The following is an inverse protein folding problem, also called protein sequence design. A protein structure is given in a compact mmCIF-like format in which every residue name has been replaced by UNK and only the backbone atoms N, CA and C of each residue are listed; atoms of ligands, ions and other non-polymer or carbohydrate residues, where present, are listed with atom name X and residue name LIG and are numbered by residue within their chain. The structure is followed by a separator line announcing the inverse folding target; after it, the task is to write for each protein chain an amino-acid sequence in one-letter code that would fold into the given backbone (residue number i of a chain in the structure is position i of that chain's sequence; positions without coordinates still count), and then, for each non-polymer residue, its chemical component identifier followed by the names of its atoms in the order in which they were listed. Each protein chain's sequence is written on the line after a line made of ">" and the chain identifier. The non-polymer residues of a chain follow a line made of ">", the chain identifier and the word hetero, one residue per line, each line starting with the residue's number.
data_IF_322559765508
#
_entry.id   IF_322559765508
#
_cell.length_a   1.000
_cell.length_b   1.000
_cell.length_c   1.000
_cell.angle_alpha   90.00
_cell.angle_beta   90.00
_cell.angle_gamma   90.00
#
_symmetry.space_group_name_H-M   'P 1'
#
loop_
_entity.id
_entity.type
_entity.pdbx_description
1 polymer ?
#
# COMPACT_ATOMS: atom_id res chain seq x y z
N UNK A 1 -20.80 -22.86 14.53
CA UNK A 1 -20.05 -22.48 14.34
C UNK A 1 -19.65 -21.52 13.36
N UNK A 2 -18.99 -20.29 13.82
CA UNK A 2 -19.70 -18.78 12.76
C UNK A 2 -19.18 -18.89 11.31
N UNK A 3 -19.16 -19.16 10.92
CA UNK A 3 -18.50 -19.87 9.33
C UNK A 3 -19.82 -20.16 8.80
N UNK A 4 -20.78 -20.74 9.12
CA UNK A 4 -22.18 -21.13 8.81
C UNK A 4 -23.49 -20.39 9.41
N UNK A 5 -23.31 -19.59 9.84
CA UNK A 5 -24.26 -18.70 10.84
C UNK A 5 -24.80 -17.62 9.60
N UNK A 6 -24.24 -17.67 8.85
CA UNK A 6 -24.52 -16.27 7.59
C UNK A 6 -24.54 -14.97 8.40
N UNK A 7 -23.86 -14.70 9.26
CA UNK A 7 -24.00 -13.67 10.19
C UNK A 7 -22.94 -12.75 10.13
N UNK A 8 -21.84 -12.94 8.85
CA UNK A 8 -20.61 -12.30 8.94
C UNK A 8 -20.42 -12.78 7.42
N UNK A 9 -19.33 -11.87 7.01
CA UNK A 9 -19.18 -11.35 5.30
C UNK A 9 -17.68 -11.87 5.06
N UNK A 10 -16.84 -11.94 6.27
CA UNK A 10 -15.37 -12.23 6.28
C UNK A 10 -14.64 -11.91 7.62
N UNK A 11 -13.57 -12.56 7.60
CA UNK A 11 -12.53 -12.49 8.60
C UNK A 11 -11.29 -11.52 8.72
N UNK A 12 -10.89 -10.96 9.65
CA UNK A 12 -9.74 -10.46 10.02
C UNK A 12 -8.46 -11.74 10.86
N UNK A 13 -7.53 -12.44 10.27
CA UNK A 13 -6.53 -12.89 10.88
C UNK A 13 -5.60 -12.41 11.21
N UNK A 14 -5.12 -11.93 12.64
CA UNK A 14 -4.05 -11.03 12.80
C UNK A 14 -3.07 -11.82 14.00
N UNK A 15 -1.89 -12.45 12.71
CA UNK A 15 -0.79 -13.94 12.76
C UNK A 15 0.56 -13.41 11.85
N UNK A 16 0.88 -13.67 12.29
CA UNK A 16 2.26 -14.30 10.85
C UNK A 16 2.70 -15.74 10.92
N UNK A 17 1.78 -16.41 11.83
CA UNK A 17 2.16 -18.05 11.92
C UNK A 17 1.46 -18.93 10.48
N UNK A 18 2.33 -19.51 9.72
CA UNK A 18 1.81 -20.30 8.51
C UNK A 18 0.76 -21.33 8.68
N UNK A 19 0.53 -21.83 10.07
CA UNK A 19 -0.59 -22.79 10.87
C UNK A 19 -2.26 -22.01 10.26
N UNK A 20 -2.06 -20.68 10.40
CA UNK A 20 -3.54 -20.09 9.75
C UNK A 20 -3.94 -20.07 8.49
N UNK A 21 -2.43 -21.08 7.71
CA UNK A 21 -2.93 -20.81 5.99
C UNK A 21 -4.21 -21.59 5.80
N UNK A 22 -4.27 -22.91 6.46
CA UNK A 22 -5.44 -23.96 6.72
C UNK A 22 -7.19 -23.42 6.75
N UNK A 23 -6.88 -22.51 7.80
CA UNK A 23 -7.80 -21.78 8.28
C UNK A 23 -8.68 -20.46 7.24
N UNK A 24 -7.88 -19.98 6.97
CA UNK A 24 -7.73 -18.77 5.51
C UNK A 24 -8.22 -19.13 4.27
N UNK A 25 -8.08 -20.33 3.87
CA UNK A 25 -8.34 -21.22 2.73
C UNK A 25 -9.92 -21.47 2.80
N UNK A 26 -9.79 -22.49 3.90
CA UNK A 26 -11.35 -22.56 4.04
C UNK A 26 -12.80 -21.67 4.30
N UNK A 27 -11.69 -20.59 5.07
CA UNK A 27 -13.05 -19.53 4.63
C UNK A 27 -13.42 -19.03 3.60
N UNK A 28 -12.60 -19.01 2.44
CA UNK A 28 -12.66 -18.44 1.66
C UNK A 28 -13.22 -19.29 0.51
N UNK A 29 -13.24 -20.91 1.14
CA UNK A 29 -13.78 -21.90 0.33
C UNK A 29 -15.72 -21.40 0.23
N UNK A 30 -15.67 -21.05 1.86
CA UNK A 30 -17.19 -21.03 2.28
C UNK A 30 -17.47 -19.64 1.48
N UNK A 31 -16.56 -19.43 0.51
CA UNK A 31 -16.98 -17.58 -0.34
C UNK A 31 -17.29 -16.23 0.55
N UNK A 32 -16.61 -16.61 2.02
CA UNK A 32 -15.81 -15.26 2.63
C UNK A 32 -15.27 -14.78 2.61
N UNK A 33 -14.79 -13.12 3.22
CA UNK A 33 -13.48 -12.49 2.52
C UNK A 33 -12.63 -12.88 4.07
N UNK A 34 -11.33 -12.79 3.28
CA UNK A 34 -10.56 -13.02 4.26
C UNK A 34 -9.51 -12.19 4.46
N UNK A 35 -9.03 -11.32 5.03
CA UNK A 35 -8.23 -9.96 5.85
C UNK A 35 -7.42 -10.69 6.22
N UNK A 36 -5.91 -10.85 5.83
CA UNK A 36 -4.85 -11.17 6.71
C UNK A 36 -3.43 -9.16 7.33
N UNK A 37 -3.32 -9.88 8.71
CA UNK A 37 -2.51 -8.53 9.31
C UNK A 37 -1.27 -9.89 9.95
N UNK A 38 -0.29 -9.25 9.54
CA UNK A 38 1.22 -9.95 9.77
C UNK A 38 2.19 -9.55 9.83
N UNK A 39 3.70 -9.53 10.41
CA UNK A 39 5.03 -8.98 9.64
C UNK A 39 5.36 -9.25 8.89
N UNK A 40 6.48 -8.82 8.17
CA UNK A 40 7.25 -8.65 6.81
C UNK A 40 7.72 -10.25 6.59
N UNK A 41 7.87 -11.09 8.20
CA UNK A 41 8.77 -12.80 8.07
C UNK A 41 7.38 -13.62 8.11
N UNK A 42 6.13 -12.89 7.42
CA UNK A 42 4.95 -14.21 7.47
C UNK A 42 5.31 -14.70 6.46
N UNK A 43 5.10 -15.64 6.05
CA UNK A 43 5.29 -17.12 5.42
C UNK A 43 4.52 -16.62 4.04
N UNK A 44 4.79 -16.80 2.86
CA UNK A 44 3.77 -16.21 1.63
C UNK A 44 3.14 -17.11 1.62
N UNK A 45 2.70 -18.84 2.00
CA UNK A 45 1.58 -19.03 1.60
C UNK A 45 0.49 -18.74 2.58
N UNK A 46 1.05 -18.22 4.16
CA UNK A 46 -0.33 -17.65 4.57
C UNK A 46 -0.81 -16.27 3.65
N UNK A 47 0.03 -15.33 3.34
CA UNK A 47 -0.10 -14.27 2.66
C UNK A 47 -1.16 -14.28 0.95
N UNK A 48 -0.31 -15.47 0.49
CA UNK A 48 -1.45 -16.14 -0.61
C UNK A 48 -2.66 -16.44 0.04
N UNK A 49 -3.17 -16.82 0.80
CA UNK A 49 -4.34 -17.99 1.48
C UNK A 49 -5.36 -16.87 1.63
N UNK A 50 -4.63 -15.43 1.67
CA UNK A 50 -6.19 -14.14 2.14
C UNK A 50 -6.34 -13.15 1.05
N UNK A 51 -7.37 -12.78 1.15
CA UNK A 51 -7.76 -12.27 0.07
C UNK A 51 -6.82 -10.71 -0.10
N UNK A 52 -6.77 -9.79 0.70
CA UNK A 52 -6.33 -8.81 1.23
C UNK A 52 -4.91 -9.18 2.33
N UNK A 53 -3.86 -8.91 2.00
CA UNK A 53 -2.71 -9.14 3.45
C UNK A 53 -2.08 -7.82 3.44
N UNK A 54 -2.09 -7.20 4.66
CA UNK A 54 -1.39 -6.22 5.42
C UNK A 54 -0.22 -6.00 6.38
N UNK A 55 0.87 -5.40 5.92
CA UNK A 55 2.15 -5.70 6.97
C UNK A 55 1.94 -5.12 8.11
N UNK A 56 1.78 -5.38 9.32
CA UNK A 56 1.91 -4.29 10.68
C UNK A 56 3.03 -3.03 10.00
N UNK A 57 4.39 -3.15 9.51
CA UNK A 57 4.93 -2.31 9.20
C UNK A 57 4.31 -1.00 8.29
N UNK A 58 3.17 -0.95 7.66
CA UNK A 58 2.79 -0.69 6.41
C UNK A 58 1.85 0.56 7.35
N UNK A 59 1.50 -0.11 8.79
CA UNK A 59 0.00 0.53 9.59
C UNK A 59 0.84 1.29 10.48
N UNK A 60 1.92 0.92 11.06
CA UNK A 60 2.88 1.67 11.86
C UNK A 60 2.85 2.74 11.77
N UNK A 61 2.50 4.15 12.05
CA UNK A 61 3.33 5.49 12.09
C UNK A 61 4.72 5.20 12.10
N UNK A 62 5.70 5.51 10.82
CA UNK A 62 6.72 5.81 11.21
C UNK A 62 7.37 6.80 12.08
N UNK A 63 7.57 6.47 13.04
CA UNK A 63 8.02 7.45 13.73
C UNK A 63 9.58 7.85 13.88
N UNK A 64 9.99 8.76 12.93
CA UNK A 64 10.97 9.16 12.75
C UNK A 64 11.62 9.42 14.08
N UNK A 65 12.56 8.44 14.39
CA UNK A 65 13.38 8.82 15.48
C UNK A 65 14.37 10.08 15.16
N UNK A 66 13.82 11.34 15.40
CA UNK A 66 14.61 12.28 15.13
C UNK A 66 15.34 12.12 16.67
N UNK A 67 16.92 11.90 16.72
CA UNK A 67 17.38 11.97 17.81
C UNK A 67 17.52 12.99 18.84
N UNK A 68 16.37 12.52 19.99
CA UNK A 68 16.19 13.78 21.24
C UNK A 68 17.58 14.31 21.65
N UNK A 69 18.08 15.38 20.51
CA UNK A 69 19.16 15.87 21.63
C UNK A 69 18.92 16.72 22.72
N UNK A 70 18.86 15.67 23.70
CA UNK A 70 18.56 16.96 24.96
C UNK A 70 19.60 17.77 25.14
N UNK A 71 19.22 19.22 24.85
CA UNK A 71 20.42 19.95 25.51
C UNK A 71 19.70 20.38 26.40
N UNK A 72 21.08 20.14 27.69
CA UNK A 72 21.17 20.91 28.58
C UNK A 72 20.92 22.76 28.64
N UNK A 73 19.40 22.66 28.51
CA UNK A 73 19.26 24.22 29.20
C UNK A 73 20.40 24.86 30.16
N UNK A 74 21.21 25.51 30.02
CA UNK A 74 21.55 26.75 31.22
C UNK A 74 20.85 28.14 31.01
N UNK A 75 20.26 28.21 32.36
CA UNK A 75 19.26 29.54 32.26
C UNK A 75 20.51 31.38 32.22
N UNK A 76 20.62 31.70 31.19
CA UNK A 76 21.09 33.06 31.31
C UNK A 76 21.45 33.30 30.18
N UNK A 77 20.53 34.15 29.02
CA UNK A 77 20.39 35.30 28.21
C UNK A 77 19.53 35.53 27.83
N UNK A 78 19.22 36.73 27.43
CA UNK A 78 17.93 38.18 27.36
C UNK A 78 17.71 37.41 25.50
N UNK A 79 16.79 37.96 24.75
CA UNK A 79 16.57 37.78 23.28
C UNK A 79 16.78 38.89 22.58
N UNK A 80 17.45 38.10 21.58
CA UNK A 80 17.54 39.40 20.50
C UNK A 80 17.18 39.06 18.94
N UNK A 81 15.89 39.84 18.42
CA UNK A 81 15.13 39.29 17.37
C UNK A 81 16.45 39.18 16.37
N UNK A 82 16.53 37.80 15.46
CA UNK A 82 16.73 37.95 14.34
C UNK A 82 15.83 36.80 13.21
N UNK A 83 15.62 37.50 12.72
CA UNK A 83 14.77 37.03 11.42
C UNK A 83 15.31 35.63 10.82
N UNK A 84 14.80 34.28 10.90
CA UNK A 84 15.40 33.35 10.82
C UNK A 84 14.34 33.05 9.34
N UNK A 85 14.59 33.09 8.02
CA UNK A 85 14.33 32.13 7.22
C UNK A 85 14.57 31.00 7.19
N UNK A 86 12.84 30.49 7.37
CA UNK A 86 13.14 29.12 7.11
C UNK A 86 12.76 28.56 5.60
N UNK A 87 14.44 28.12 5.44
CA UNK A 87 15.27 27.13 4.31
C UNK A 87 14.50 25.92 4.76
N UNK A 88 13.15 25.40 3.72
CA UNK A 88 12.36 24.32 4.12
C UNK A 88 13.39 23.71 3.33
N UNK A 89 14.33 22.99 3.94
CA UNK A 89 15.12 21.37 3.44
C UNK A 89 14.24 20.51 3.30
N UNK A 90 13.32 20.68 2.56
CA UNK A 90 13.19 19.00 1.54
C UNK A 90 13.67 17.97 1.86
N UNK A 91 13.50 17.01 2.85
CA UNK A 91 14.25 16.18 3.13
C UNK A 91 13.62 15.27 1.81
N UNK A 92 14.72 14.49 1.30
CA UNK A 92 14.46 14.00 -0.16
C UNK A 92 14.01 12.38 0.21
N UNK A 93 12.94 12.35 0.73
CA UNK A 93 12.48 10.79 0.97
C UNK A 93 12.49 9.92 -0.33
N UNK A 94 14.03 9.09 0.41
CA UNK A 94 14.38 8.11 -0.46
C UNK A 94 13.32 7.67 -0.87
N UNK A 95 13.17 7.13 -2.19
CA UNK A 95 12.01 6.49 -3.15
C UNK A 95 12.51 4.95 -3.01
N UNK A 96 11.89 4.30 -2.72
CA UNK A 96 12.49 2.65 -2.00
C UNK A 96 12.25 2.96 -3.91
N UNK A 97 12.93 2.03 -4.75
CA UNK A 97 12.67 1.33 -5.96
C UNK A 97 11.60 0.04 -5.28
N UNK A 98 10.60 -0.01 -6.60
CA UNK A 98 9.73 -0.96 -6.55
C UNK A 98 10.56 -2.48 -6.81
N UNK A 99 10.18 -3.65 -6.30
CA UNK A 99 11.34 -4.74 -6.51
C UNK A 99 10.94 -5.26 -7.92
N UNK A 100 11.58 -5.85 -8.49
CA UNK A 100 11.32 -6.93 -9.73
C UNK A 100 9.97 -7.27 -10.09
N UNK A 101 9.62 -8.07 -8.64
CA UNK A 101 8.50 -9.10 -8.44
C UNK A 101 7.42 -8.82 -8.31
N UNK A 102 6.90 -7.32 -7.93
CA UNK A 102 6.36 -5.92 -7.82
C UNK A 102 5.84 -5.57 -8.83
N UNK A 103 7.27 -5.14 -9.60
CA UNK A 103 6.77 -4.82 -11.25
C UNK A 103 5.98 -5.83 -11.74
N UNK A 104 6.87 -6.89 -12.22
CA UNK A 104 6.05 -7.71 -12.65
C UNK A 104 4.38 -7.69 -12.48
N UNK A 105 4.50 -7.89 -11.32
CA UNK A 105 2.65 -7.64 -10.61
C UNK A 105 2.01 -6.34 -10.96
N UNK A 106 2.28 -5.49 -11.57
CA UNK A 106 2.01 -4.20 -11.71
C UNK A 106 1.85 -4.61 -13.48
N UNK A 107 2.28 -4.93 -14.55
CA UNK A 107 2.51 -5.00 -15.29
C UNK A 107 1.38 -6.17 -16.38
N UNK A 108 1.71 -6.91 -15.27
CA UNK A 108 0.45 -8.23 -15.59
C UNK A 108 -0.48 -7.49 -14.98
N UNK A 109 -0.86 -7.10 -14.23
CA UNK A 109 -2.07 -6.83 -13.72
C UNK A 109 -2.58 -6.00 -14.36
N UNK A 110 -1.77 -4.86 -15.20
CA UNK A 110 -2.63 -3.76 -16.65
C UNK A 110 -2.71 -4.37 -17.58
N UNK A 111 -1.55 -5.69 -18.12
CA UNK A 111 -2.52 -6.03 -18.80
C UNK A 111 -3.61 -6.71 -19.17
N UNK A 112 -3.85 -7.60 -18.00
CA UNK A 112 -5.49 -7.92 -17.89
C UNK A 112 -6.22 -7.02 -17.77
N UNK A 113 -6.20 -5.87 -17.10
CA UNK A 113 -7.03 -4.73 -17.38
C UNK A 113 -7.20 -4.04 -18.53
N UNK A 114 -6.16 -3.79 -19.73
CA UNK A 114 -6.48 -2.73 -20.30
C UNK A 114 -7.71 -3.20 -21.44
N UNK A 115 -8.39 -2.41 -22.03
CA UNK A 115 -8.77 -2.44 -23.57
C UNK A 115 -8.05 -2.54 -24.73
N UNK A 116 -8.63 -2.30 -26.05
CA UNK A 116 -7.87 -2.48 -27.22
C UNK A 116 -7.21 -1.38 -27.34
N UNK A 117 -7.45 -0.22 -26.67
CA UNK A 117 -6.56 0.85 -27.01
C UNK A 117 -5.17 1.74 -25.63
N UNK A 118 -5.16 -0.12 -25.08
CA UNK A 118 -4.05 -0.14 -24.01
C UNK A 118 -4.28 0.75 -23.27
N UNK A 119 -5.46 0.96 -22.67
CA UNK A 119 -6.07 1.87 -21.53
C UNK A 119 -7.11 1.16 -20.70
N UNK A 120 -6.37 1.23 -19.19
CA UNK A 120 -7.48 1.21 -18.20
C UNK A 120 -7.64 1.66 -16.82
N UNK A 121 -8.78 1.32 -16.54
CA UNK A 121 -9.43 2.04 -15.43
C UNK A 121 -8.42 1.75 -14.01
N UNK A 122 -7.22 2.51 -13.28
CA UNK A 122 -6.44 2.27 -11.99
C UNK A 122 -7.50 2.00 -10.82
N UNK A 123 -8.10 1.50 -10.65
CA UNK A 123 -9.29 0.92 -9.37
C UNK A 123 -9.26 -0.37 -10.40
N UNK A 124 -9.80 -0.84 -11.64
CA UNK A 124 -9.66 -2.48 -11.89
C UNK A 124 -8.21 -2.89 -11.48
N UNK A 125 -7.15 -2.23 -12.37
CA UNK A 125 -5.79 -2.56 -12.40
C UNK A 125 -5.41 -2.99 -10.81
N UNK A 126 -5.64 -1.97 -9.89
CA UNK A 126 -5.70 -1.91 -8.45
C UNK A 126 -6.68 -3.25 -7.76
N UNK A 127 -7.76 -3.70 -8.34
CA UNK A 127 -8.06 -4.86 -8.28
C UNK A 127 -7.36 -6.12 -8.42
N UNK A 128 -6.88 -6.40 -9.59
CA UNK A 128 -6.23 -7.41 -10.46
C UNK A 128 -4.98 -7.42 -10.11
N UNK A 129 -4.42 -6.50 -9.37
CA UNK A 129 -2.84 -6.43 -8.12
C UNK A 129 -3.23 -6.99 -7.25
N UNK A 130 -4.19 -7.16 -6.46
CA UNK A 130 -4.72 -7.19 -5.17
C UNK A 130 -4.88 -9.47 -5.20
N UNK A 131 -5.23 -9.65 -6.74
CA UNK A 131 -5.71 -10.95 -6.91
C UNK A 131 -4.55 -11.51 -7.54
N UNK A 132 -2.91 -10.95 -7.69
CA UNK A 132 -2.23 -11.68 -8.32
C UNK A 132 -1.07 -11.63 -6.97
N UNK A 133 -0.79 -10.49 -6.24
CA UNK A 133 -0.04 -10.06 -5.17
C UNK A 133 -1.24 -9.51 -3.53
N UNK A 134 -2.11 -10.12 -2.76
CA UNK A 134 -2.69 -10.26 -1.76
C UNK A 134 -1.65 -8.79 -0.60
N UNK A 135 -0.59 -9.13 -0.74
CA UNK A 135 0.15 -8.20 0.43
C UNK A 135 0.32 -7.22 -0.52
N UNK A 136 0.34 -6.33 -1.94
CA UNK A 136 0.70 -5.35 -2.27
C UNK A 136 0.22 -4.62 -2.10
N UNK A 137 1.38 -3.27 -1.28
CA UNK A 137 0.89 -2.07 -0.83
C UNK A 137 1.47 -0.97 -1.71
N UNK A 138 0.88 0.12 -2.21
CA UNK A 138 1.54 1.63 -2.62
C UNK A 138 2.63 2.24 -1.14
N UNK A 139 1.99 2.16 0.06
CA UNK A 139 2.52 2.92 0.72
C UNK A 139 4.08 1.92 1.54
N UNK A 140 4.08 0.94 1.19
CA UNK A 140 5.38 0.17 0.92
C UNK A 140 6.45 1.41 0.39
N UNK A 141 6.32 1.27 -0.87
CA UNK A 141 7.09 2.72 -1.63
C UNK A 141 6.60 4.14 -1.41
N UNK A 142 5.87 4.22 -0.51
CA UNK A 142 5.90 6.14 -0.09
C UNK A 142 5.00 6.33 -0.44
N UNK A 143 4.33 5.87 -1.50
CA UNK A 143 3.18 6.16 -2.42
C UNK A 143 1.76 6.12 -1.38
N UNK A 144 1.41 7.19 -1.58
CA UNK A 144 -0.35 7.31 -0.48
C UNK A 144 -1.37 6.96 -1.41
N UNK A 145 -1.28 6.48 -3.26
CA UNK A 145 -2.38 5.89 -3.84
C UNK A 145 -1.72 5.66 -5.06
N UNK A 146 -2.43 4.54 -5.65
CA UNK A 146 -1.73 3.60 -6.57
C UNK A 146 -2.01 4.69 -7.58
N UNK A 147 -2.72 5.97 -8.09
CA UNK A 147 -2.60 6.89 -9.05
C UNK A 147 -0.96 7.65 -8.89
N UNK A 148 -0.79 8.25 -7.61
CA UNK A 148 0.39 8.62 -7.20
C UNK A 148 1.92 7.44 -7.70
N UNK A 149 1.74 6.55 -7.48
CA UNK A 149 2.49 5.26 -7.84
C UNK A 149 2.55 5.56 -9.37
N UNK A 150 1.28 5.06 -10.20
CA UNK A 150 1.93 4.83 -11.83
C UNK A 150 2.42 6.37 -12.11
N UNK A 151 2.05 7.46 -11.62
CA UNK A 151 2.40 9.15 -11.83
C UNK A 151 3.91 8.71 -12.20
N UNK A 152 4.63 7.95 -10.94
CA UNK A 152 5.95 8.02 -10.77
C UNK A 152 6.73 6.83 -11.94
N UNK A 153 6.46 6.29 -12.31
CA UNK A 153 6.59 4.91 -13.18
C UNK A 153 6.78 5.75 -14.68
N UNK A 154 8.23 5.45 -15.35
CA UNK A 154 8.07 5.98 -16.46
C UNK A 154 7.33 5.34 -17.72
N UNK A 155 7.12 4.24 -17.53
CA UNK A 155 6.33 3.67 -18.80
C UNK A 155 4.81 3.97 -18.94
N UNK A 156 4.72 4.42 -17.27
CA UNK A 156 2.88 4.85 -17.81
C UNK A 156 2.92 6.15 -17.75
N UNK A 157 1.05 6.59 -18.17
CA UNK A 157 0.59 8.28 -18.00
C UNK A 157 -0.44 7.65 -17.79
N UNK A 158 -0.86 8.71 -16.49
CA UNK A 158 -1.76 8.79 -15.76
C UNK A 158 -2.98 9.89 -16.55
N UNK A 159 -4.36 9.87 -17.01
CA UNK A 159 -5.31 9.98 -17.58
C UNK A 159 -6.05 10.09 -17.01
N UNK A 160 -6.15 11.60 -16.30
CA UNK A 160 -7.35 12.12 -15.58
C UNK A 160 -8.76 12.61 -16.14
N UNK A 161 -9.79 11.48 -16.27
CA UNK A 161 -10.83 11.48 -17.08
C UNK A 161 -12.19 12.08 -16.57
N UNK A 162 -12.56 13.23 -16.46
CA UNK A 162 -13.55 13.86 -15.58
C UNK A 162 -14.68 13.66 -16.65
N UNK A 163 -15.64 12.58 -15.88
CA UNK A 163 -16.87 12.32 -16.81
C UNK A 163 -17.92 12.72 -15.48
N UNK A 164 -18.49 13.61 -15.83
CA UNK A 164 -19.20 14.15 -15.05
C UNK A 164 -18.76 14.58 -13.26
N UNK A 165 -19.29 14.20 -12.26
CA UNK A 165 -18.68 14.61 -10.85
C UNK A 165 -18.29 13.61 -10.61
N UNK A 166 -17.56 12.14 -11.11
CA UNK A 166 -16.73 11.33 -10.76
C UNK A 166 -15.23 11.91 -11.40
N UNK A 167 -14.68 11.90 -10.54
CA UNK A 167 -13.11 11.36 -10.94
C UNK A 167 -12.66 10.56 -11.38
N UNK A 168 -12.64 8.95 -12.53
CA UNK A 168 -12.05 8.35 -12.67
C UNK A 168 -10.34 8.28 -13.30
N UNK A 169 -9.00 7.94 -12.42
CA UNK A 169 -8.33 7.73 -13.24
C UNK A 169 -8.03 6.55 -14.01
N UNK A 170 -7.58 7.38 -15.44
CA UNK A 170 -6.88 5.94 -16.50
C UNK A 170 -5.78 5.89 -16.24
N UNK A 171 -5.28 4.38 -16.87
CA UNK A 171 -3.90 4.31 -16.68
C UNK A 171 -3.22 3.96 -18.26
N UNK A 172 -2.49 4.47 -19.05
CA UNK A 172 -2.20 4.34 -20.11
C UNK A 172 -1.13 3.57 -20.38
N UNK A 173 -0.12 2.86 -21.18
CA UNK A 173 1.04 2.87 -21.22
C UNK A 173 1.70 3.77 -22.03
N UNK A 174 3.16 3.97 -22.26
CA UNK A 174 3.46 5.24 -22.92
C UNK A 174 4.17 4.18 -24.51
#
# INVERSE_FOLDING_TARGET
>A
DILHSKNVEGFCIVSSDSDYTGLAKRIREEGLFVMGIGEKKTPESFVQSCDIFTYTENITPKISEAPIVVQKVDPKTKPSKARTEKTLKKTARTKRLLSEKDYKTISKAFDISTDENEIAYISTVGANIRKIDPSFDTRTYNFATLSKLFENLDEYQVIRNEVGALNHPLVKRK
#
